data_IF_840434344172
#
_entry.id   IF_840434344172
#
_cell.length_a   1.000
_cell.length_b   1.000
_cell.length_c   1.000
_cell.angle_alpha   90.00
_cell.angle_beta   90.00
_cell.angle_gamma   90.00
#
_symmetry.space_group_name_H-M   'P 1'
#
loop_
_entity.id
_entity.type
_entity.pdbx_description
1 polymer ?
#
# COMPACT_ATOMS: atom_id res chain seq x y z
N UNK A 1 53.82 98.52 -5.51
CA UNK A 1 54.90 96.97 -5.30
C UNK A 1 54.60 96.54 -4.37
N UNK A 2 53.81 95.58 -5.03
CA UNK A 2 53.16 94.60 -3.83
C UNK A 2 53.67 93.48 -4.29
N UNK A 3 54.63 92.60 -3.54
CA UNK A 3 55.11 91.45 -3.36
C UNK A 3 54.42 90.25 -2.62
N UNK A 4 53.55 89.45 -4.12
CA UNK A 4 52.89 88.25 -3.30
C UNK A 4 53.72 87.11 -3.21
N UNK A 5 53.58 86.15 -1.67
CA UNK A 5 53.67 85.50 -1.48
C UNK A 5 52.95 84.56 -1.73
N UNK A 6 53.31 83.15 -2.64
CA UNK A 6 53.08 81.99 -2.85
C UNK A 6 53.26 80.94 -2.10
N UNK A 7 52.71 80.54 -0.98
CA UNK A 7 52.79 79.08 -0.91
C UNK A 7 53.19 77.75 -1.01
N UNK A 8 53.93 77.10 -1.33
CA UNK A 8 53.80 75.98 -1.98
C UNK A 8 52.92 74.98 -1.13
N UNK A 9 52.33 73.72 -1.70
CA UNK A 9 51.57 73.06 -1.11
C UNK A 9 52.34 71.66 -0.02
N UNK A 10 51.75 71.34 1.02
CA UNK A 10 52.53 70.41 1.59
C UNK A 10 52.10 68.90 1.42
N UNK A 11 53.17 67.82 0.81
CA UNK A 11 52.22 66.54 0.34
C UNK A 11 51.76 65.69 1.24
N UNK A 12 50.49 65.34 1.28
CA UNK A 12 49.64 64.52 1.61
C UNK A 12 50.41 63.08 2.23
N UNK A 13 50.77 62.05 3.10
CA UNK A 13 50.75 61.02 3.38
C UNK A 13 50.08 59.77 2.47
N UNK A 14 50.32 59.45 1.24
CA UNK A 14 49.54 57.94 0.90
C UNK A 14 50.01 57.31 1.77
N UNK A 15 48.84 56.64 2.40
CA UNK A 15 48.86 55.54 3.12
C UNK A 15 48.88 54.32 1.91
N UNK A 16 49.52 52.72 1.79
CA UNK A 16 49.75 51.76 1.19
C UNK A 16 48.46 51.04 1.13
N UNK A 17 47.89 51.37 -0.29
CA UNK A 17 46.91 50.37 -0.55
C UNK A 17 47.10 48.53 -0.38
N UNK A 18 47.91 48.43 -0.23
CA UNK A 18 48.29 46.95 -0.44
C UNK A 18 47.77 46.14 0.62
N UNK A 19 47.65 46.80 2.12
CA UNK A 19 47.45 46.17 3.00
C UNK A 19 46.19 45.23 3.27
N UNK A 20 45.50 46.18 2.77
CA UNK A 20 43.99 46.20 2.67
C UNK A 20 43.26 45.15 2.02
N UNK A 21 43.53 45.20 0.74
CA UNK A 21 43.25 44.20 -0.06
C UNK A 21 43.77 42.59 0.59
N UNK A 22 45.08 42.45 0.93
CA UNK A 22 45.23 40.85 1.43
C UNK A 22 44.85 40.95 3.10
N UNK A 23 44.20 41.81 3.47
CA UNK A 23 43.27 41.04 4.51
C UNK A 23 41.50 40.69 4.42
N UNK A 24 41.08 41.25 2.83
CA UNK A 24 40.31 41.24 2.78
C UNK A 24 39.71 40.16 2.27
N UNK A 25 40.78 39.42 1.17
CA UNK A 25 41.36 37.92 0.34
C UNK A 25 41.56 37.17 1.92
N UNK A 26 42.23 37.59 2.60
CA UNK A 26 42.03 36.29 3.63
C UNK A 26 40.88 36.22 4.66
N UNK A 27 40.32 36.83 4.65
CA UNK A 27 38.57 37.04 5.68
C UNK A 27 37.60 35.71 4.63
N UNK A 28 37.67 36.19 2.89
CA UNK A 28 37.35 35.52 2.11
C UNK A 28 37.55 33.78 1.98
N UNK A 29 38.60 33.72 2.14
CA UNK A 29 39.72 32.01 2.02
C UNK A 29 39.24 31.24 3.50
N UNK A 30 38.92 31.93 4.93
CA UNK A 30 38.92 31.47 5.85
C UNK A 30 37.03 31.23 6.19
N UNK A 31 36.09 32.13 5.76
CA UNK A 31 34.60 32.20 5.50
C UNK A 31 34.37 30.45 4.03
N UNK A 32 35.22 30.28 3.47
CA UNK A 32 35.10 29.45 2.41
C UNK A 32 35.48 27.70 3.32
N UNK A 33 35.90 27.57 4.24
CA UNK A 33 36.67 26.55 5.00
C UNK A 33 36.07 25.79 5.71
N UNK A 34 34.22 26.05 5.98
CA UNK A 34 34.05 25.58 7.51
C UNK A 34 32.26 24.64 7.00
N UNK A 35 31.68 24.90 5.83
CA UNK A 35 30.55 24.07 5.31
C UNK A 35 31.08 22.22 4.93
N UNK A 36 31.44 21.63 5.98
CA UNK A 36 31.14 20.36 6.50
C UNK A 36 30.27 20.05 6.51
N UNK A 37 28.83 20.36 5.80
CA UNK A 37 28.04 20.05 6.34
C UNK A 37 27.17 19.94 5.00
N UNK A 38 26.60 18.48 4.64
CA UNK A 38 26.27 17.82 4.07
C UNK A 38 24.33 18.09 3.90
N UNK A 39 23.74 17.44 3.17
CA UNK A 39 22.20 17.33 2.85
C UNK A 39 21.84 15.93 1.83
N UNK A 40 20.57 15.66 2.69
CA UNK A 40 19.92 14.54 2.39
C UNK A 40 18.79 15.01 1.88
N UNK A 41 18.56 14.51 0.46
CA UNK A 41 17.68 14.82 -0.34
C UNK A 41 16.79 13.35 -0.47
N UNK A 42 15.14 13.86 -1.13
CA UNK A 42 14.89 12.54 -1.36
C UNK A 42 13.17 12.83 -1.87
N UNK A 43 12.61 11.88 -2.32
CA UNK A 43 10.89 11.83 -3.10
C UNK A 43 10.36 10.39 -2.10
N UNK A 44 9.03 10.77 -1.84
CA UNK A 44 7.86 9.73 -1.25
C UNK A 44 7.46 9.20 -2.46
N UNK A 45 7.25 7.76 -2.61
CA UNK A 45 6.08 7.75 -3.82
C UNK A 45 5.14 6.66 -3.16
N UNK A 46 3.90 6.50 -3.90
CA UNK A 46 3.02 5.12 -3.98
C UNK A 46 3.81 4.32 -4.88
N UNK A 47 3.06 3.00 -4.72
CA UNK A 47 3.98 2.45 -5.92
C UNK A 47 2.92 2.64 -7.00
N UNK A 48 2.02 2.67 -6.77
CA UNK A 48 0.88 2.81 -7.77
C UNK A 48 0.54 4.14 -8.35
N UNK A 49 0.28 5.25 -7.35
CA UNK A 49 -0.09 6.00 -7.18
C UNK A 49 0.44 7.56 -7.81
N UNK A 50 1.99 7.20 -7.62
CA UNK A 50 2.93 8.78 -7.63
C UNK A 50 3.27 9.01 -6.25
N UNK A 51 3.31 10.42 -6.59
CA UNK A 51 4.34 11.59 -5.33
C UNK A 51 3.45 11.21 -3.89
N UNK A 52 4.09 11.00 -2.82
CA UNK A 52 2.74 11.21 -1.38
C UNK A 52 3.06 12.39 -0.62
N UNK A 53 2.65 13.65 -0.39
CA UNK A 53 2.56 14.29 0.25
C UNK A 53 2.03 13.90 1.83
N UNK A 54 2.37 14.99 2.81
CA UNK A 54 2.21 14.39 4.22
C UNK A 54 3.25 13.67 4.89
N UNK A 55 3.71 12.56 3.90
CA UNK A 55 4.79 11.91 4.71
C UNK A 55 5.72 12.93 5.64
N UNK A 56 5.76 11.78 7.13
CA UNK A 56 6.35 12.19 7.54
C UNK A 56 8.22 11.11 7.75
N UNK A 57 9.30 12.16 7.52
CA UNK A 57 10.08 11.15 6.95
C UNK A 57 11.43 11.97 8.32
N UNK A 58 11.80 10.71 9.20
CA UNK A 58 12.50 11.14 10.25
C UNK A 58 14.14 11.04 10.20
N UNK A 59 15.37 11.72 9.95
CA UNK A 59 16.64 11.32 9.74
C UNK A 59 17.69 10.88 11.16
N UNK A 60 18.08 9.85 11.56
CA UNK A 60 18.59 9.54 13.17
C UNK A 60 20.28 9.20 12.58
N UNK A 61 20.84 9.79 13.47
CA UNK A 61 22.33 9.50 13.19
C UNK A 61 22.91 9.58 14.45
N UNK A 62 24.27 9.18 14.85
CA UNK A 62 25.15 9.71 16.25
C UNK A 62 24.47 10.71 16.76
N UNK A 63 24.56 12.10 16.51
CA UNK A 63 24.03 13.18 17.04
C UNK A 63 22.83 14.04 16.16
N UNK A 64 22.11 13.62 15.50
CA UNK A 64 21.56 14.35 15.05
C UNK A 64 19.77 13.31 15.11
N UNK A 65 19.07 14.04 15.42
CA UNK A 65 17.46 13.55 15.30
C UNK A 65 16.84 14.72 14.77
N UNK A 66 16.01 14.55 13.52
CA UNK A 66 15.48 15.75 12.79
C UNK A 66 14.30 15.23 11.65
N UNK A 67 13.34 15.92 11.31
CA UNK A 67 12.29 15.43 10.95
C UNK A 67 11.50 16.22 9.55
N UNK A 68 11.54 15.96 8.56
CA UNK A 68 10.75 17.05 8.03
C UNK A 68 9.36 15.82 7.33
N UNK A 69 8.33 17.09 6.71
CA UNK A 69 6.96 16.29 5.78
C UNK A 69 7.41 16.53 4.50
N UNK A 70 6.76 15.76 3.80
CA UNK A 70 6.71 15.85 2.54
C UNK A 70 6.01 16.68 1.93
N UNK A 71 6.49 17.30 0.59
CA UNK A 71 5.75 18.74 0.15
C UNK A 71 4.49 18.05 -0.72
N UNK A 72 3.82 18.84 -1.48
CA UNK A 72 3.14 18.45 -2.80
C UNK A 72 3.70 17.89 -3.82
N UNK A 73 4.85 17.42 -3.75
CA UNK A 73 5.67 16.47 -5.19
C UNK A 73 6.32 15.11 -4.51
N UNK A 74 5.81 15.20 -3.11
CA UNK A 74 6.42 14.06 -2.32
C UNK A 74 7.54 14.56 -1.89
N UNK A 75 8.30 15.10 -1.89
CA UNK A 75 9.83 16.02 -1.28
C UNK A 75 10.17 15.80 -0.13
N UNK A 76 11.05 15.70 0.10
CA UNK A 76 11.54 16.30 1.29
C UNK A 76 13.24 16.42 1.21
N UNK A 77 13.65 17.25 2.32
CA UNK A 77 15.30 17.90 2.36
C UNK A 77 15.32 18.02 3.65
N UNK A 78 16.84 17.50 4.30
CA UNK A 78 17.38 17.32 5.78
C UNK A 78 18.60 18.45 5.00
N UNK A 79 19.16 19.46 5.88
CA UNK A 79 20.46 20.13 5.94
C UNK A 79 21.14 20.59 7.11
N UNK A 80 22.67 20.72 6.57
CA UNK A 80 22.95 21.36 8.14
C UNK A 80 23.72 20.01 8.38
N UNK A 81 23.99 18.45 7.84
CA UNK A 81 24.10 17.50 8.66
C UNK A 81 25.64 17.07 8.12
N UNK A 82 25.95 16.25 9.36
CA UNK A 82 27.46 15.99 9.38
C UNK A 82 27.89 14.92 8.69
N UNK A 83 29.04 14.66 7.86
CA UNK A 83 28.84 13.00 7.53
C UNK A 83 28.99 12.33 8.21
N UNK A 84 28.54 11.03 7.83
CA UNK A 84 28.19 10.30 8.65
C UNK A 84 27.11 8.52 8.40
N UNK A 85 26.78 8.15 8.78
CA UNK A 85 25.67 7.29 8.47
C UNK A 85 24.23 7.36 9.15
N UNK A 86 23.13 7.66 8.29
CA UNK A 86 22.18 7.49 9.10
C UNK A 86 21.14 6.97 8.61
N UNK A 87 20.17 6.68 9.50
CA UNK A 87 18.71 6.03 9.45
C UNK A 87 17.64 6.74 9.12
N UNK A 88 16.74 6.69 7.92
CA UNK A 88 15.85 7.02 7.66
C UNK A 88 14.67 5.91 7.80
N UNK A 89 13.37 7.32 8.07
CA UNK A 89 12.15 6.31 8.04
C UNK A 89 11.04 7.22 8.29
N UNK A 90 10.31 6.54 6.72
CA UNK A 90 9.23 7.45 6.19
C UNK A 90 7.85 6.60 6.85
N UNK A 91 7.19 7.68 6.83
CA UNK A 91 5.83 7.26 7.86
C UNK A 91 4.23 7.87 7.31
N UNK A 92 3.78 7.50 6.71
CA UNK A 92 1.94 7.97 6.56
C UNK A 92 1.12 7.02 7.95
N UNK A 93 -0.22 8.07 8.17
CA UNK A 93 -1.24 6.56 8.43
C UNK A 93 -1.75 5.85 7.19
N UNK A 94 -2.20 4.96 7.45
CA UNK A 94 -2.26 3.87 7.09
C UNK A 94 -1.73 3.15 5.65
N UNK A 95 -0.08 3.49 5.52
CA UNK A 95 0.91 3.65 4.73
C UNK A 95 1.95 1.99 5.86
N UNK A 96 2.61 1.49 5.26
CA UNK A 96 3.60 0.60 5.82
C UNK A 96 4.99 1.75 5.82
N UNK A 97 5.47 1.98 7.45
CA UNK A 97 6.58 2.27 7.34
C UNK A 97 7.76 1.59 6.51
N UNK A 98 8.52 2.61 6.09
CA UNK A 98 9.63 2.22 5.06
C UNK A 98 11.04 2.57 6.31
N UNK A 99 12.28 1.66 6.25
CA UNK A 99 13.20 2.19 7.01
C UNK A 99 14.35 1.95 6.25
N UNK A 100 15.36 3.06 6.18
CA UNK A 100 16.65 2.56 5.33
C UNK A 100 17.68 3.57 5.76
N UNK A 101 18.74 3.01 5.49
CA UNK A 101 20.14 3.35 5.94
C UNK A 101 20.91 4.07 4.48
N UNK A 102 21.45 5.26 4.74
CA UNK A 102 22.31 6.18 4.20
C UNK A 102 23.47 6.35 4.68
N UNK A 103 24.54 6.57 3.43
CA UNK A 103 25.92 7.00 4.20
C UNK A 103 25.39 8.62 3.74
N UNK A 104 26.40 9.54 4.20
CA UNK A 104 26.17 10.59 3.35
C UNK A 104 27.49 11.00 3.35
N UNK A 105 28.54 11.26 2.77
CA UNK A 105 29.90 12.04 2.68
C UNK A 105 30.16 13.25 3.17
N UNK A 106 31.11 13.20 3.64
CA UNK A 106 31.52 15.05 4.31
C UNK A 106 31.45 15.67 3.47
N UNK A 107 30.51 16.94 3.52
CA UNK A 107 30.12 18.05 2.81
C UNK A 107 29.45 17.79 1.48
N UNK A 108 28.81 16.55 1.70
CA UNK A 108 28.49 15.82 0.48
C UNK A 108 26.74 16.06 0.65
N UNK A 109 26.84 15.96 -0.69
CA UNK A 109 24.64 15.36 -0.98
C UNK A 109 24.47 13.77 -1.07
N UNK A 110 23.25 13.31 -0.59
CA UNK A 110 23.13 11.98 -0.77
C UNK A 110 21.38 12.20 -1.37
N UNK A 111 20.51 11.39 -2.46
CA UNK A 111 19.56 11.26 -2.72
C UNK A 111 18.99 10.33 -2.61
N UNK A 112 17.70 10.14 -1.77
CA UNK A 112 16.86 8.58 -1.75
C UNK A 112 15.60 8.71 -1.99
N UNK A 113 15.02 7.50 -2.41
CA UNK A 113 13.91 7.51 -2.70
C UNK A 113 13.12 6.16 -2.07
N UNK A 114 11.55 6.79 -1.40
CA UNK A 114 10.78 5.91 -0.63
C UNK A 114 9.98 5.44 -1.48
N UNK A 115 9.47 4.27 -1.06
CA UNK A 115 8.75 3.41 -2.53
C UNK A 115 7.48 3.07 -1.16
N UNK A 116 6.56 4.01 -0.52
CA UNK A 116 5.58 3.61 0.51
C UNK A 116 4.38 2.17 -0.18
N UNK A 117 3.99 1.17 0.68
CA UNK A 117 2.85 0.90 0.08
C UNK A 117 1.63 0.71 1.32
N UNK A 118 0.48 0.93 0.94
CA UNK A 118 -0.74 0.69 1.56
C UNK A 118 -0.55 -0.08 2.52
N UNK A 119 -0.99 0.43 4.03
CA UNK A 119 -0.98 -0.84 4.85
C UNK A 119 -1.87 -1.62 4.21
N UNK A 120 -2.08 -3.03 3.99
CA UNK A 120 -3.11 -3.43 4.00
C UNK A 120 -3.87 -4.17 4.85
N UNK A 121 -5.09 -4.10 5.13
CA UNK A 121 -5.54 -4.30 6.08
C UNK A 121 -5.90 -5.92 6.13
N UNK A 122 -5.65 -6.63 6.86
CA UNK A 122 -6.11 -7.97 7.06
C UNK A 122 -7.88 -8.04 7.55
N UNK A 123 -8.48 -8.70 6.13
CA UNK A 123 -9.87 -8.11 6.93
C UNK A 123 -10.57 -8.72 8.11
N UNK A 124 -11.54 -7.74 8.48
CA UNK A 124 -11.87 -8.01 9.72
C UNK A 124 -13.01 -9.06 9.93
N UNK A 125 -13.39 -9.39 11.29
CA UNK A 125 -14.80 -10.22 11.34
C UNK A 125 -15.65 -10.41 10.59
N UNK A 126 -15.99 -11.37 9.87
CA UNK A 126 -16.91 -11.87 8.74
C UNK A 126 -18.55 -11.94 9.74
N UNK A 127 -19.18 -11.31 8.85
CA UNK A 127 -20.85 -11.58 9.62
C UNK A 127 -21.49 -12.49 8.84
N UNK A 128 -22.06 -13.36 9.67
CA UNK A 128 -22.81 -14.51 9.23
C UNK A 128 -24.24 -14.33 9.35
N UNK A 129 -25.09 -13.80 8.51
CA UNK A 129 -26.75 -13.46 8.34
C UNK A 129 -27.36 -14.53 8.00
N UNK A 130 -26.90 -15.59 7.86
CA UNK A 130 -27.47 -16.76 7.37
C UNK A 130 -27.61 -17.13 6.17
N UNK A 131 -28.20 -18.69 5.85
CA UNK A 131 -27.97 -19.25 4.23
C UNK A 131 -28.74 -17.90 3.52
N UNK A 132 -30.58 -17.90 4.16
CA UNK A 132 -30.91 -16.91 3.32
C UNK A 132 -30.42 -15.44 2.76
N UNK A 133 -29.50 -14.77 3.58
CA UNK A 133 -29.02 -13.83 3.20
C UNK A 133 -27.68 -14.07 2.47
N UNK A 134 -26.75 -15.14 2.61
CA UNK A 134 -25.96 -15.56 1.69
C UNK A 134 -26.39 -15.46 0.34
N UNK A 135 -27.50 -16.01 0.02
CA UNK A 135 -28.05 -16.32 -1.31
C UNK A 135 -28.84 -15.20 -1.93
N UNK A 136 -29.02 -14.08 -0.99
CA UNK A 136 -29.07 -12.60 -1.36
C UNK A 136 -28.62 -11.68 -1.83
N UNK A 137 -27.28 -12.03 -1.10
CA UNK A 137 -26.09 -11.26 -1.20
C UNK A 137 -25.24 -11.91 -2.20
N UNK A 138 -25.32 -12.82 -2.60
CA UNK A 138 -24.34 -13.52 -3.56
C UNK A 138 -24.92 -13.27 -4.79
N UNK A 139 -23.87 -12.79 -5.62
CA UNK A 139 -24.09 -12.43 -7.40
C UNK A 139 -23.91 -13.77 -8.10
N UNK A 140 -23.57 -14.92 -7.34
CA UNK A 140 -23.58 -16.31 -7.94
C UNK A 140 -22.86 -17.20 -7.17
N UNK A 141 -23.88 -18.36 -6.69
CA UNK A 141 -23.34 -19.31 -6.48
C UNK A 141 -23.28 -20.69 -7.43
N UNK A 142 -22.22 -21.18 -6.93
CA UNK A 142 -21.36 -22.18 -7.96
C UNK A 142 -20.87 -23.38 -6.90
N UNK A 143 -20.59 -24.44 -7.29
CA UNK A 143 -20.01 -25.51 -7.21
C UNK A 143 -18.96 -26.12 -7.70
N UNK A 144 -17.85 -25.66 -7.28
CA UNK A 144 -16.44 -25.48 -7.77
C UNK A 144 -15.18 -26.76 -7.15
N UNK A 145 -14.12 -26.91 -8.03
CA UNK A 145 -13.26 -27.44 -7.41
C UNK A 145 -12.05 -26.71 -7.29
N UNK A 146 -10.85 -26.29 -6.85
CA UNK A 146 -10.07 -25.59 -6.77
C UNK A 146 -8.84 -26.13 -7.49
N UNK A 147 -8.04 -26.00 -8.51
CA UNK A 147 -7.15 -26.15 -9.82
C UNK A 147 -5.75 -25.77 -9.57
N UNK A 148 -5.23 -24.18 -9.08
CA UNK A 148 -4.23 -23.65 -8.63
C UNK A 148 -4.79 -22.86 -7.73
N UNK A 149 -3.62 -22.53 -7.09
CA UNK A 149 -3.37 -21.51 -5.56
C UNK A 149 -2.51 -20.93 -5.92
N UNK A 150 -2.33 -19.63 -5.87
CA UNK A 150 -1.32 -18.80 -6.20
C UNK A 150 -0.61 -18.38 -4.44
N UNK A 151 0.68 -17.75 -4.64
CA UNK A 151 0.87 -16.84 -3.41
C UNK A 151 0.26 -15.77 -3.32
N UNK A 152 0.19 -15.46 -1.73
CA UNK A 152 -0.25 -14.18 -1.52
C UNK A 152 0.01 -12.61 -2.66
N UNK A 153 -1.00 -12.13 -2.67
CA UNK A 153 -1.20 -11.00 -3.47
C UNK A 153 -1.46 -9.97 -2.54
N UNK A 154 -1.52 -8.53 -3.41
CA UNK A 154 -2.21 -7.46 -3.15
C UNK A 154 -3.10 -6.78 -3.83
N UNK A 155 -4.34 -6.79 -2.97
CA UNK A 155 -5.05 -5.91 -4.55
C UNK A 155 -5.75 -4.62 -3.50
N UNK A 156 -6.12 -3.86 -4.17
CA UNK A 156 -6.56 -2.46 -4.09
C UNK A 156 -7.96 -2.49 -4.54
N UNK A 157 -9.22 -2.76 -3.74
CA UNK A 157 -10.99 -2.89 -3.78
C UNK A 157 -11.35 -1.29 -3.02
N UNK A 158 -11.91 -0.52 -3.70
CA UNK A 158 -12.53 0.55 -2.82
C UNK A 158 -11.54 1.70 -1.88
N UNK A 159 -9.99 1.74 -2.64
CA UNK A 159 -9.56 2.68 -1.64
C UNK A 159 -8.98 1.67 -0.20
N UNK A 160 -9.23 0.48 -0.38
CA UNK A 160 -8.60 -0.58 0.58
C UNK A 160 -7.84 -1.55 0.23
N UNK A 161 -6.57 -1.48 0.54
CA UNK A 161 -5.55 -3.03 -0.09
C UNK A 161 -6.20 -4.31 0.96
N UNK A 162 -6.27 -5.40 0.44
CA UNK A 162 -6.54 -6.31 0.62
C UNK A 162 -5.35 -7.59 0.51
N UNK A 163 -5.59 -8.02 1.15
CA UNK A 163 -4.22 -9.15 1.09
C UNK A 163 -5.01 -10.31 0.90
N UNK A 164 -4.70 -11.31 -0.05
CA UNK A 164 -5.40 -12.49 -0.04
C UNK A 164 -4.61 -13.10 -0.81
N UNK A 165 -4.78 -14.29 -1.55
CA UNK A 165 -4.67 -15.36 -2.13
C UNK A 165 -5.51 -16.01 -3.35
N UNK A 166 -5.42 -16.44 -4.86
CA UNK A 166 -6.15 -16.23 -5.75
C UNK A 166 -6.11 -17.76 -6.11
N UNK A 167 -7.11 -18.37 -6.08
CA UNK A 167 -7.22 -19.02 -6.17
C UNK A 167 -8.20 -19.31 -7.64
N UNK A 168 -7.39 -20.44 -8.36
CA UNK A 168 -8.06 -21.04 -9.73
C UNK A 168 -9.09 -22.16 -9.67
N UNK A 169 -10.51 -21.81 -10.23
CA UNK A 169 -10.95 -22.85 -9.62
C UNK A 169 -12.08 -23.59 -11.29
N UNK A 170 -12.14 -24.81 -11.63
CA UNK A 170 -12.96 -25.10 -12.32
C UNK A 170 -14.30 -25.33 -11.55
N UNK A 171 -15.36 -24.81 -12.41
CA UNK A 171 -17.10 -25.03 -12.01
C UNK A 171 -17.65 -26.01 -12.52
N UNK A 172 -17.85 -26.54 -11.69
CA UNK A 172 -18.74 -28.00 -11.82
C UNK A 172 -20.31 -27.82 -11.95
N UNK A 173 -20.56 -26.56 -11.53
CA UNK A 173 -22.49 -26.65 -11.43
C UNK A 173 -22.24 -25.37 -11.32
N UNK A 174 -23.73 -24.61 -11.44
CA UNK A 174 -23.79 -23.08 -11.65
C UNK A 174 -25.23 -23.45 -10.46
N UNK A 175 -25.49 -22.83 -9.44
CA UNK A 175 -27.01 -22.74 -8.76
C UNK A 175 -27.76 -21.64 -9.22
N UNK A 176 -27.35 -20.55 -8.85
CA UNK A 176 -27.74 -18.88 -9.34
C UNK A 176 -26.88 -18.27 -10.14
N UNK A 177 -27.63 -17.15 -10.49
CA UNK A 177 -26.78 -16.13 -11.75
C UNK A 177 -27.22 -15.27 -11.45
N UNK A 178 -27.17 -14.35 -10.39
CA UNK A 178 -27.53 -12.86 -10.73
C UNK A 178 -26.75 -11.44 -11.89
N UNK A 179 -27.52 -10.65 -12.43
CA UNK A 179 -27.00 -9.65 -13.64
C UNK A 179 -25.77 -9.57 -13.61
N UNK A 180 -25.39 -9.06 -12.75
CA UNK A 180 -23.62 -8.57 -12.17
C UNK A 180 -22.92 -9.60 -11.92
N UNK A 181 -23.05 -10.99 -12.15
CA UNK A 181 -22.06 -11.88 -11.89
C UNK A 181 -20.99 -12.24 -12.38
N UNK A 182 -20.64 -11.36 -13.46
CA UNK A 182 -19.70 -11.12 -14.01
C UNK A 182 -19.94 -12.24 -15.66
N UNK A 183 -18.98 -12.85 -16.12
CA UNK A 183 -18.55 -14.12 -17.04
C UNK A 183 -18.47 -15.33 -16.82
N UNK A 184 -19.05 -16.21 -15.93
CA UNK A 184 -19.12 -17.09 -15.53
C UNK A 184 -18.44 -18.03 -16.07
N UNK A 185 -17.51 -18.69 -16.79
CA UNK A 185 -16.81 -19.55 -17.33
C UNK A 185 -16.67 -20.53 -16.78
N UNK A 186 -15.76 -21.75 -17.78
CA UNK A 186 -15.44 -22.92 -17.02
C UNK A 186 -14.63 -23.03 -15.92
N UNK A 187 -13.41 -22.06 -16.05
CA UNK A 187 -12.66 -21.49 -15.17
C UNK A 187 -12.89 -20.15 -14.57
N UNK A 188 -12.71 -20.13 -13.08
CA UNK A 188 -13.15 -18.96 -12.47
C UNK A 188 -11.89 -18.69 -11.47
N UNK A 189 -11.38 -17.41 -11.11
CA UNK A 189 -10.82 -16.84 -9.77
C UNK A 189 -11.34 -16.80 -9.05
N UNK A 190 -10.57 -17.37 -8.00
CA UNK A 190 -11.81 -16.46 -6.62
C UNK A 190 -10.43 -16.09 -5.77
N UNK A 191 -10.66 -15.15 -5.47
CA UNK A 191 -10.13 -14.53 -4.19
C UNK A 191 -10.08 -14.27 -2.77
N UNK A 192 -9.85 -15.12 -2.24
CA UNK A 192 -9.65 -15.38 -0.55
C UNK A 192 -8.64 -14.56 0.29
N UNK A 193 -8.92 -14.09 1.53
CA UNK A 193 -8.28 -13.31 2.43
C UNK A 193 -7.58 -14.37 3.17
N UNK A 194 -6.49 -14.23 4.24
CA UNK A 194 -5.50 -15.72 3.79
C UNK A 194 -5.83 -16.38 4.99
N UNK A 195 -6.50 -16.06 5.60
CA UNK A 195 -6.75 -16.76 7.34
C UNK A 195 -7.26 -18.57 6.92
N UNK A 196 -7.67 -18.81 6.01
CA UNK A 196 -7.96 -20.46 5.82
C UNK A 196 -6.91 -20.91 5.10
N UNK A 197 -7.08 -22.28 5.02
CA UNK A 197 -5.65 -23.11 3.90
C UNK A 197 -6.78 -23.65 2.98
N UNK A 198 -7.14 -23.41 1.99
CA UNK A 198 -8.06 -24.21 0.65
C UNK A 198 -6.44 -24.29 -0.13
N UNK A 199 -6.60 -25.54 -0.35
CA UNK A 199 -5.90 -26.33 -0.98
C UNK A 199 -6.63 -26.96 -2.19
N UNK A 200 -5.30 -26.90 -3.30
CA UNK A 200 -5.75 -27.91 -4.88
C UNK A 200 -6.35 -28.99 -4.36
N UNK A 201 -7.66 -29.03 -5.44
CA UNK A 201 -8.14 -30.20 -5.09
C UNK A 201 -9.26 -30.15 -4.44
N UNK A 202 -9.41 -29.20 -3.40
CA UNK A 202 -10.28 -28.90 -2.64
C UNK A 202 -11.72 -28.39 -3.18
N UNK A 203 -13.42 -28.98 -3.02
CA UNK A 203 -14.30 -29.16 -3.70
C UNK A 203 -15.01 -27.87 -2.39
N UNK A 204 -16.16 -27.30 -3.22
CA UNK A 204 -16.65 -26.12 -2.40
C UNK A 204 -18.43 -25.64 -3.27
N UNK A 205 -19.49 -25.60 -2.58
CA UNK A 205 -20.19 -24.50 -2.82
C UNK A 205 -20.16 -23.38 -2.27
N UNK A 206 -19.56 -22.76 -3.20
CA UNK A 206 -19.35 -20.70 -2.94
C UNK A 206 -20.26 -20.21 -3.41
N UNK A 207 -20.50 -19.17 -2.75
CA UNK A 207 -21.33 -18.39 -2.65
C UNK A 207 -20.77 -17.33 -2.79
N UNK A 208 -20.51 -16.34 -3.91
CA UNK A 208 -19.54 -15.30 -4.14
C UNK A 208 -20.31 -14.52 -4.85
N UNK A 209 -19.84 -13.10 -5.13
CA UNK A 209 -19.78 -12.09 -5.98
C UNK A 209 -18.68 -11.05 -6.80
N UNK A 210 -18.76 -11.31 -7.94
CA UNK A 210 -17.73 -10.59 -8.83
C UNK A 210 -17.37 -9.25 -8.59
N UNK A 211 -16.04 -9.06 -8.68
CA UNK A 211 -15.36 -7.60 -7.43
C UNK A 211 -14.99 -6.90 -9.29
N UNK A 212 -15.32 -6.33 -10.01
CA UNK A 212 -14.66 -5.40 -11.01
C UNK A 212 -13.54 -5.07 -11.28
N UNK A 213 -13.04 -4.41 -9.96
CA UNK A 213 -11.60 -3.82 -9.52
C UNK A 213 -10.31 -4.62 -10.26
N UNK A 214 -10.95 -6.28 -9.40
CA UNK A 214 -10.06 -6.83 -9.54
C UNK A 214 -9.84 -7.87 -10.46
N UNK A 215 -10.95 -7.91 -11.27
CA UNK A 215 -11.25 -9.11 -12.33
C UNK A 215 -11.31 -10.50 -11.72
N UNK A 216 -12.42 -10.56 -10.41
CA UNK A 216 -11.98 -11.95 -9.55
C UNK A 216 -13.53 -12.21 -8.73
N UNK A 217 -13.80 -13.36 -8.33
CA UNK A 217 -14.81 -13.53 -7.20
C UNK A 217 -14.30 -13.76 -5.52
N UNK A 218 -14.93 -12.85 -5.41
CA UNK A 218 -14.85 -12.52 -3.60
C UNK A 218 -16.00 -13.90 -2.69
N UNK A 219 -15.48 -14.06 -1.92
CA UNK A 219 -16.26 -15.23 -1.09
C UNK A 219 -17.40 -14.27 -0.13
N UNK A 220 -18.67 -14.51 -0.33
CA UNK A 220 -19.83 -13.44 0.54
C UNK A 220 -19.57 -13.75 1.90
N UNK A 221 -19.01 -12.89 3.04
CA UNK A 221 -18.41 -13.05 4.15
C UNK A 221 -17.28 -14.23 4.19
N UNK A 222 -16.49 -13.90 3.57
CA UNK A 222 -15.29 -15.00 3.46
C UNK A 222 -15.65 -16.19 3.69
N UNK A 223 -14.59 -17.43 4.24
CA UNK A 223 -15.13 -18.38 4.67
C UNK A 223 -16.40 -19.32 4.58
N UNK A 224 -17.02 -18.71 5.59
CA UNK A 224 -18.19 -18.70 6.15
C UNK A 224 -19.33 -19.34 5.04
N UNK A 225 -19.15 -18.67 3.98
CA UNK A 225 -20.20 -19.30 2.43
C UNK A 225 -19.22 -19.88 1.47
N UNK A 226 -18.08 -20.76 1.76
CA UNK A 226 -17.43 -21.53 1.06
C UNK A 226 -17.66 -23.40 1.69
N UNK A 227 -18.92 -23.41 1.65
CA UNK A 227 -19.19 -24.74 2.48
C UNK A 227 -18.79 -26.24 1.51
N UNK A 228 -17.72 -26.79 2.31
CA UNK A 228 -16.68 -27.95 1.59
C UNK A 228 -17.59 -28.63 1.39
N UNK A 229 -17.18 -30.03 0.64
CA UNK A 229 -17.19 -31.10 -0.49
C UNK A 229 -16.07 -31.79 -0.32
N UNK A 230 -16.74 -33.36 0.75
CA UNK A 230 -16.02 -34.14 0.74
C UNK A 230 -16.55 -35.47 -0.06
N UNK A 231 -15.55 -36.34 -0.97
CA UNK A 231 -16.39 -37.60 -1.64
C UNK A 231 -17.64 -37.18 -2.24
N UNK A 232 -17.79 -36.57 -2.92
CA UNK A 232 -18.96 -35.39 -3.45
C UNK A 232 -20.40 -35.28 -2.16
N UNK A 233 -20.10 -35.35 -1.31
CA UNK A 233 -21.01 -35.04 -0.02
C UNK A 233 -20.65 -33.52 0.40
N UNK A 234 -21.71 -32.38 0.88
CA UNK A 234 -21.19 -32.02 1.66
C UNK A 234 -20.72 -31.71 2.64
N UNK A 235 -20.07 -31.16 3.71
CA UNK A 235 -20.10 -30.60 5.26
C UNK A 235 -20.80 -29.49 5.65
N UNK A 236 -22.26 -29.49 6.01
CA UNK A 236 -23.06 -28.92 6.22
C UNK A 236 -23.35 -28.46 7.86
N UNK A 237 -23.09 -27.33 8.35
CA UNK A 237 -22.85 -26.92 9.77
C UNK A 237 -23.88 -26.41 10.26
N UNK A 238 -25.28 -25.58 9.07
CA UNK A 238 -25.41 -24.60 9.10
C UNK A 238 -27.10 -25.00 9.75
N UNK A 239 -27.86 -24.40 10.54
CA UNK A 239 -29.15 -25.34 11.03
C UNK A 239 -30.03 -24.16 10.35
N UNK A 240 -29.70 -23.46 9.59
CA UNK A 240 -30.62 -22.08 9.29
C UNK A 240 -31.38 -22.58 7.52
N UNK A 241 -30.49 -23.78 7.10
CA UNK A 241 -31.60 -24.53 6.13
C UNK A 241 -31.88 -26.34 6.17
N UNK A 242 -32.73 -26.57 6.73
CA UNK A 242 -33.18 -27.48 7.53
C UNK A 242 -33.25 -28.75 6.24
N UNK A 243 -33.18 -28.81 5.03
CA UNK A 243 -33.34 -29.42 4.17
C UNK A 243 -32.17 -29.65 3.56
N UNK A 244 -31.06 -29.35 4.01
CA UNK A 244 -29.21 -29.66 3.75
C UNK A 244 -28.80 -29.79 4.78
N UNK A 245 -28.00 -31.38 4.85
CA UNK A 245 -27.53 -31.91 6.06
C UNK A 245 -26.04 -32.47 5.54
N UNK A 246 -25.27 -32.42 6.74
CA UNK A 246 -23.60 -33.19 6.48
C UNK A 246 -24.10 -34.35 6.09
N UNK A 247 -23.23 -34.47 5.01
CA UNK A 247 -23.48 -36.36 3.90
C UNK A 247 -24.59 -36.09 2.95
N UNK A 248 -24.94 -35.28 2.86
CA UNK A 248 -26.09 -34.75 1.76
C UNK A 248 -25.20 -35.08 0.12
N UNK A 249 -25.78 -35.76 -0.31
CA UNK A 249 -24.66 -35.38 -2.10
C UNK A 249 -25.22 -33.96 -2.18
N UNK A 250 -24.14 -33.46 -2.95
CA UNK A 250 -24.04 -32.22 -3.74
C UNK A 250 -25.53 -31.63 -4.51
N UNK A 251 -25.87 -32.66 -5.52
CA UNK A 251 -26.94 -32.01 -6.11
C UNK A 251 -28.51 -31.86 -5.25
N UNK A 252 -27.87 -32.72 -4.26
CA UNK A 252 -29.45 -32.72 -3.04
C UNK A 252 -29.02 -31.56 -2.43
N UNK A 253 -27.76 -31.01 -1.86
CA UNK A 253 -27.47 -29.94 -1.16
C UNK A 253 -27.85 -28.90 -2.14
N UNK A 254 -27.62 -28.66 -3.49
CA UNK A 254 -27.81 -27.79 -4.40
C UNK A 254 -29.53 -27.16 -4.78
N UNK A 255 -30.32 -28.42 -4.65
CA UNK A 255 -31.77 -28.98 -4.85
C UNK A 255 -32.14 -27.95 -3.75
N UNK A 256 -31.51 -28.31 -2.75
CA UNK A 256 -32.17 -27.86 -1.36
C UNK A 256 -32.09 -26.00 -1.43
N UNK A 257 -30.93 -25.33 -1.73
CA UNK A 257 -30.27 -24.53 -1.92
C UNK A 257 -31.41 -23.84 -3.25
N UNK A 258 -31.33 -24.43 -4.09
CA UNK A 258 -32.35 -24.07 -5.16
C UNK A 258 -33.57 -23.24 -4.48
N UNK A 259 -34.40 -23.99 -3.45
CA UNK A 259 -35.61 -24.17 -3.02
C UNK A 259 -36.07 -23.01 -1.76
N UNK A 260 -34.57 -22.87 -1.54
CA UNK A 260 -34.78 -21.49 -1.18
C UNK A 260 -34.95 -19.70 -1.21
N UNK A 261 -34.48 -19.99 -3.01
CA UNK A 261 -34.25 -18.70 -3.74
C UNK A 261 -35.92 -17.95 -4.03
N UNK A 262 -37.12 -18.80 -4.45
CA UNK A 262 -37.95 -17.79 -4.65
C UNK A 262 -38.62 -16.83 -3.54
N UNK A 263 -38.49 -17.21 -2.46
CA UNK A 263 -38.99 -15.66 -1.75
C UNK A 263 -37.85 -14.74 -2.21
N UNK A 264 -36.84 -14.72 -2.39
CA UNK A 264 -36.46 -12.99 -3.05
C UNK A 264 -36.66 -13.09 -4.13
N UNK A 265 -37.37 -13.13 -4.91
CA UNK A 265 -37.92 -12.69 -6.60
C UNK A 265 -39.01 -12.31 -6.49
N UNK A 266 -39.85 -12.80 -5.74
CA UNK A 266 -41.30 -12.63 -5.29
C UNK A 266 -41.46 -11.25 -4.34
N UNK A 267 -40.36 -10.43 -4.52
CA UNK A 267 -40.01 -9.23 -3.75
C UNK A 267 -39.55 -8.16 -4.73
N UNK A 268 -39.60 -8.70 -5.87
CA UNK A 268 -39.33 -7.28 -7.10
C UNK A 268 -40.26 -6.89 -7.93
#
# INVERSE_FOLDING_TARGET
MTISNARLPTPEPRLPTSNVIALATAACLLAAACSNTGRVTGSVKEIEAGPLPGVQVTIDGLRTHDMATTDSEGKFEFQNLAGGTYNLKAELSEYVAENRQVILPRGGATSFDFLLHPACLEEGSYVDGGTAWGLQAAQAVLYVRLTAVSEPDRWIVNNQCIVGIDHTATVLSILNMGPDSGSVTRTIHIVRDGRVAWKQGDEYIAFVRWEPAIGRYRPIAGPIFMIPVLDGKVVWDRTDAPNIRTGDAVSKAMAGLFALLPSARAAR
#
